data_IF_854201941622
#
_entry.id   IF_854201941622
#
_cell.length_a   1.000
_cell.length_b   1.000
_cell.length_c   1.000
_cell.angle_alpha   90.00
_cell.angle_beta   90.00
_cell.angle_gamma   90.00
#
_symmetry.space_group_name_H-M   'P 1'
#
loop_
_entity.id
_entity.type
_entity.pdbx_description
1 polymer ?
#
# COMPACT_ATOMS: atom_id res chain seq x y z
N UNK A 1 -0.86 18.30 0.76
CA UNK A 1 0.41 17.30 1.69
C UNK A 1 1.36 16.71 0.58
N UNK A 2 2.86 16.66 0.27
CA UNK A 2 3.71 16.28 -0.88
C UNK A 2 3.92 15.00 -0.06
N UNK A 3 4.08 14.12 -1.75
CA UNK A 3 4.32 12.48 -1.15
C UNK A 3 5.80 12.73 -0.65
N UNK A 4 6.97 14.05 -0.44
CA UNK A 4 8.02 14.26 0.47
C UNK A 4 7.95 14.27 2.00
N UNK A 5 6.63 14.58 2.13
CA UNK A 5 6.22 15.15 3.33
C UNK A 5 5.92 13.68 4.13
N UNK A 6 4.61 13.35 3.16
CA UNK A 6 4.21 11.85 3.86
C UNK A 6 5.62 10.87 4.11
N UNK A 7 6.61 10.75 3.15
CA UNK A 7 8.17 9.86 3.64
C UNK A 7 8.95 10.42 4.72
N UNK A 8 8.76 11.71 4.63
CA UNK A 8 9.47 12.02 5.89
C UNK A 8 9.05 11.52 7.13
N UNK A 9 7.44 12.04 7.26
CA UNK A 9 6.51 11.75 8.39
C UNK A 9 6.37 9.84 8.35
N UNK A 10 6.82 9.60 7.92
CA UNK A 10 7.08 7.99 8.15
C UNK A 10 8.07 7.51 8.89
N UNK A 11 9.32 8.09 7.76
CA UNK A 11 10.70 7.46 8.80
C UNK A 11 10.78 8.55 9.85
N UNK A 12 10.48 9.39 10.63
CA UNK A 12 10.75 10.15 11.49
C UNK A 12 9.41 9.55 12.87
N UNK A 13 8.64 8.20 12.14
CA UNK A 13 7.80 7.55 13.07
C UNK A 13 8.47 6.10 12.99
N UNK A 14 9.35 5.75 11.99
CA UNK A 14 10.14 4.52 12.41
C UNK A 14 11.03 4.45 13.07
N UNK A 15 10.86 3.22 14.14
CA UNK A 15 11.68 2.74 15.51
C UNK A 15 12.74 2.52 14.35
N UNK A 16 13.94 3.37 15.50
CA UNK A 16 15.52 3.18 15.19
C UNK A 16 15.91 2.03 14.72
N UNK A 17 15.60 0.78 15.15
CA UNK A 17 15.94 -0.79 14.88
C UNK A 17 15.07 -1.22 13.32
N UNK A 18 14.46 -0.23 12.94
CA UNK A 18 13.92 -0.42 11.55
C UNK A 18 14.61 -0.76 10.75
N UNK A 19 14.75 -1.92 9.65
CA UNK A 19 15.42 -2.22 8.70
C UNK A 19 14.79 -1.12 7.20
N UNK A 20 15.76 -0.94 6.86
CA UNK A 20 15.37 -0.44 5.17
C UNK A 20 14.28 -1.37 4.36
N UNK A 21 14.09 -2.36 4.99
CA UNK A 21 12.85 -3.20 4.09
C UNK A 21 11.94 -2.53 4.78
N UNK A 22 11.88 -2.53 6.32
CA UNK A 22 10.44 -2.25 7.07
C UNK A 22 10.25 -1.06 6.60
N UNK A 23 11.01 -0.11 6.10
CA UNK A 23 10.54 1.23 5.71
C UNK A 23 10.59 1.26 4.33
N UNK A 24 10.49 0.48 3.81
CA UNK A 24 10.52 0.40 2.04
C UNK A 24 9.00 -0.38 2.17
N UNK A 25 8.66 -1.53 2.84
CA UNK A 25 7.23 -1.68 2.79
C UNK A 25 6.44 -0.94 3.50
N UNK A 26 6.42 -0.23 4.36
CA UNK A 26 5.53 0.85 5.27
C UNK A 26 4.84 1.96 4.01
N UNK A 27 5.98 2.51 2.96
CA UNK A 27 6.22 3.46 2.01
C UNK A 27 5.24 2.52 1.15
N UNK A 28 5.24 1.28 0.42
CA UNK A 28 4.57 0.97 -0.15
C UNK A 28 2.95 0.53 -0.08
N UNK A 29 2.83 0.10 1.12
CA UNK A 29 2.01 0.04 1.95
C UNK A 29 0.87 1.32 2.11
N UNK A 30 1.18 2.53 2.73
CA UNK A 30 0.62 3.43 2.11
C UNK A 30 0.76 4.43 0.83
N UNK A 31 1.63 3.64 -0.18
CA UNK A 31 1.23 4.04 -1.25
C UNK A 31 -0.20 3.24 -1.72
N UNK A 32 -0.52 2.23 -2.02
CA UNK A 32 -1.35 1.14 -2.34
C UNK A 32 -2.62 1.75 -1.30
N UNK A 33 -2.33 2.19 -0.58
CA UNK A 33 -3.60 2.48 0.42
C UNK A 33 -4.06 4.07 -0.67
N UNK A 34 -3.16 4.51 -0.89
CA UNK A 34 -3.79 6.15 -1.79
C UNK A 34 -3.86 5.90 -2.81
N UNK A 35 -3.18 5.01 -3.63
CA UNK A 35 -4.14 4.63 -5.11
C UNK A 35 -5.69 4.16 -5.03
N UNK A 36 -5.69 2.83 -4.19
CA UNK A 36 -6.75 2.40 -3.95
C UNK A 36 -7.86 3.44 -3.32
N UNK A 37 -7.51 4.46 -2.82
CA UNK A 37 -8.86 5.84 -1.86
C UNK A 37 -8.88 6.18 -3.35
N UNK A 38 -7.68 6.33 -4.53
CA UNK A 38 -7.84 7.29 -5.97
C UNK A 38 -8.50 6.62 -6.28
N UNK A 39 -8.50 5.34 -6.95
CA UNK A 39 -9.80 4.61 -7.59
C UNK A 39 -10.64 4.68 -6.92
N UNK A 40 -11.37 4.67 -5.86
CA UNK A 40 -12.22 4.40 -5.61
C UNK A 40 -12.99 5.87 -5.96
N UNK A 41 -12.15 7.15 -5.68
CA UNK A 41 -12.89 8.79 -5.91
C UNK A 41 -13.32 8.74 -7.55
N UNK A 42 -12.64 7.79 -8.55
CA UNK A 42 -12.69 7.80 -10.40
C UNK A 42 -14.00 6.99 -10.55
N UNK A 43 -14.30 6.41 -9.49
CA UNK A 43 -15.65 5.01 -9.38
C UNK A 43 -15.07 4.18 -10.17
N UNK A 44 -13.87 3.63 -9.43
CA UNK A 44 -13.39 2.52 -10.38
C UNK A 44 -13.71 1.41 -9.39
N UNK A 45 -14.15 0.57 -9.98
CA UNK A 45 -14.66 -0.64 -9.15
C UNK A 45 -14.00 -1.88 -9.44
N UNK A 46 -13.90 -3.45 -9.00
CA UNK A 46 -13.87 -4.08 -8.77
C UNK A 46 -14.78 -5.30 -8.86
N UNK A 47 -14.84 -6.56 -9.06
CA UNK A 47 -15.96 -7.34 -9.02
C UNK A 47 -15.37 -8.86 -8.05
N UNK A 48 -16.08 -9.08 -6.93
CA UNK A 48 -15.97 -9.52 -6.33
C UNK A 48 -14.94 -11.09 -6.57
N UNK A 49 -15.57 -11.58 -7.75
CA UNK A 49 -14.54 -12.77 -8.56
C UNK A 49 -12.95 -12.51 -8.54
N UNK A 50 -13.21 -11.08 -9.19
CA UNK A 50 -11.64 -10.32 -9.90
C UNK A 50 -10.58 -10.41 -8.71
N UNK A 51 -11.21 -9.60 -7.62
CA UNK A 51 -10.71 -9.63 -6.16
C UNK A 51 -10.32 -11.13 -5.24
N UNK A 52 -11.02 -11.93 -5.70
CA UNK A 52 -10.77 -13.44 -5.10
C UNK A 52 -9.59 -13.79 -5.72
N UNK A 53 -9.50 -13.94 -7.19
CA UNK A 53 -8.70 -14.22 -8.72
C UNK A 53 -7.45 -13.57 -7.97
N UNK A 54 -7.29 -12.63 -7.49
CA UNK A 54 -6.00 -11.87 -7.01
C UNK A 54 -5.40 -12.21 -5.81
N UNK A 55 -6.41 -11.99 -5.19
CA UNK A 55 -6.00 -12.72 -3.36
C UNK A 55 -5.49 -14.36 -3.63
N UNK A 56 -5.66 -15.07 -4.36
CA UNK A 56 -5.43 -16.28 -4.86
C UNK A 56 -3.63 -16.06 -4.92
N UNK A 57 -3.63 -15.09 -5.82
CA UNK A 57 -2.50 -15.17 -7.11
C UNK A 57 -1.26 -14.84 -5.51
N UNK A 58 -1.94 -13.46 -4.70
CA UNK A 58 -0.72 -13.21 -3.69
C UNK A 58 -0.64 -14.19 -2.80
N UNK A 59 -1.56 -15.24 -2.67
CA UNK A 59 -1.27 -16.25 -1.08
C UNK A 59 -0.43 -17.44 -1.85
N UNK A 60 -0.60 -17.98 -3.23
CA UNK A 60 0.03 -18.56 -3.81
C UNK A 60 -0.77 -19.68 -3.85
N UNK A 61 -2.23 -19.68 -3.51
CA UNK A 61 -3.17 -20.38 -3.15
C UNK A 61 -3.96 -21.22 -4.67
N UNK A 62 -3.78 -22.02 -4.84
CA UNK A 62 -4.36 -22.75 -6.21
C UNK A 62 -5.97 -23.03 -6.25
#
# INVERSE_FOLDING_TARGET
MSNKDIVKGLWERSPQEASLSDIAQEIEFVAGVRDGLAELDRGEQMTTETLRERVRQWTGSK
#
